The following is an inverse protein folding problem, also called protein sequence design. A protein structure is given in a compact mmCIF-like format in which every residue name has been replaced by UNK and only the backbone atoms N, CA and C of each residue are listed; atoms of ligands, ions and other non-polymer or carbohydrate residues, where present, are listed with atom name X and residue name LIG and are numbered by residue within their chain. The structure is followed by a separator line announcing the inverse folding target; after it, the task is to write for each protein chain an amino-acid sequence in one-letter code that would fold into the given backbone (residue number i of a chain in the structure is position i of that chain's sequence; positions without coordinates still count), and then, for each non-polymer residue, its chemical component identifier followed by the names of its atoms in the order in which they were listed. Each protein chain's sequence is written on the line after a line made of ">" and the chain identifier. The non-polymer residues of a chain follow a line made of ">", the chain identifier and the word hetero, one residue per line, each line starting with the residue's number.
data_IF_220134721726
#
_entry.id   IF_220134721726
#
_cell.length_a   1.000
_cell.length_b   1.000
_cell.length_c   1.000
_cell.angle_alpha   90.00
_cell.angle_beta   90.00
_cell.angle_gamma   90.00
#
_symmetry.space_group_name_H-M   'P 1'
#
loop_
_entity.id
_entity.type
_entity.pdbx_description
1 polymer ?
#
# COMPACT_ATOMS: atom_id res chain seq x y z
N UNK A 1 67.07 46.16 23.04
CA UNK A 1 67.68 44.79 23.83
C UNK A 1 66.46 43.36 24.03
N UNK A 2 66.93 42.40 24.04
CA UNK A 2 65.89 41.18 24.40
C UNK A 2 64.98 40.88 23.78
N UNK A 3 64.98 40.26 22.81
CA UNK A 3 64.97 38.48 22.53
C UNK A 3 63.68 37.79 22.50
N UNK A 4 63.36 37.41 21.51
CA UNK A 4 62.68 36.92 20.49
C UNK A 4 62.42 35.78 21.07
N UNK A 5 61.57 34.61 21.71
CA UNK A 5 61.50 33.43 21.45
C UNK A 5 60.16 33.12 20.93
N UNK A 6 60.35 31.97 19.27
CA UNK A 6 59.16 31.61 18.79
C UNK A 6 59.03 30.14 19.30
N UNK A 7 57.72 30.43 18.58
CA UNK A 7 56.83 28.90 19.31
C UNK A 7 56.28 28.15 18.34
N UNK A 8 57.40 27.14 17.09
CA UNK A 8 56.26 26.73 16.26
C UNK A 8 55.40 25.74 16.32
N UNK A 9 54.29 25.59 16.04
CA UNK A 9 53.15 25.21 16.07
C UNK A 9 53.08 23.85 15.00
N UNK A 10 53.11 23.09 14.96
CA UNK A 10 52.87 21.74 14.25
C UNK A 10 51.75 21.73 14.10
N UNK A 11 51.36 22.14 12.88
CA UNK A 11 50.05 21.58 12.15
C UNK A 11 49.80 20.29 12.19
N UNK A 12 49.21 19.09 12.74
CA UNK A 12 48.86 17.96 11.87
C UNK A 12 47.55 18.31 11.30
N UNK A 13 47.80 18.10 10.04
CA UNK A 13 46.76 17.70 9.50
C UNK A 13 45.78 16.47 8.87
N UNK A 14 44.42 16.11 9.69
CA UNK A 14 43.74 14.79 9.95
C UNK A 14 43.12 14.72 8.24
N UNK A 15 43.76 14.22 7.33
CA UNK A 15 42.49 13.75 6.76
C UNK A 15 41.54 12.95 6.86
N UNK A 16 40.53 13.46 6.87
CA UNK A 16 38.93 12.72 6.84
C UNK A 16 38.75 12.32 5.35
N UNK A 17 38.71 11.26 5.18
CA UNK A 17 38.16 10.74 4.02
C UNK A 17 37.04 10.16 4.72
N UNK A 18 35.71 11.32 4.08
CA UNK A 18 34.36 11.07 4.12
C UNK A 18 34.22 10.31 3.23
N UNK A 19 34.08 8.46 3.64
CA UNK A 19 32.72 8.02 2.59
C UNK A 19 31.86 8.06 2.92
N UNK A 20 30.90 8.75 2.10
CA UNK A 20 29.46 9.20 2.07
C UNK A 20 28.83 7.79 1.87
N UNK A 21 28.25 7.25 3.14
CA UNK A 21 27.41 6.41 2.89
C UNK A 21 26.09 6.58 2.61
N UNK A 22 25.86 6.39 1.56
CA UNK A 22 24.32 6.49 0.92
C UNK A 22 23.37 5.59 1.77
N UNK A 23 22.75 5.92 2.82
CA UNK A 23 21.89 4.77 3.86
C UNK A 23 20.91 3.81 2.83
N UNK A 24 21.21 2.90 2.90
CA UNK A 24 20.74 1.69 2.85
C UNK A 24 19.86 1.21 4.25
N UNK A 25 18.98 1.69 4.00
CA UNK A 25 18.24 1.45 5.76
C UNK A 25 16.93 0.15 5.01
N UNK A 26 17.21 -0.39 4.39
CA UNK A 26 16.35 -1.30 4.21
C UNK A 26 16.86 -2.88 4.65
N UNK A 27 17.35 -2.77 6.46
CA UNK A 27 17.94 -3.70 6.89
C UNK A 27 17.74 -5.67 6.66
N UNK A 28 18.09 -6.24 5.23
CA UNK A 28 18.14 -7.33 5.06
C UNK A 28 19.40 -7.64 5.85
N UNK A 29 18.97 -8.72 7.03
CA UNK A 29 19.75 -9.58 7.53
C UNK A 29 20.75 -10.47 6.50
N UNK A 30 21.81 -10.98 6.32
CA UNK A 30 22.44 -11.71 5.48
C UNK A 30 22.43 -13.08 6.12
N UNK A 31 21.23 -13.76 5.46
CA UNK A 31 21.16 -15.52 5.59
C UNK A 31 21.64 -15.74 4.69
N UNK A 32 22.44 -16.08 4.31
CA UNK A 32 23.00 -17.39 3.68
C UNK A 32 22.66 -18.32 3.45
N UNK A 33 22.13 -18.43 1.45
CA UNK A 33 21.26 -19.36 1.14
C UNK A 33 22.04 -20.52 0.77
N UNK A 34 22.08 -22.02 1.73
CA UNK A 34 22.54 -22.83 1.33
C UNK A 34 21.50 -23.61 -0.03
N UNK A 35 22.45 -23.79 -1.24
CA UNK A 35 22.11 -24.06 -2.59
C UNK A 35 21.82 -25.79 -2.23
N UNK A 36 20.24 -26.15 -2.15
CA UNK A 36 20.29 -27.81 -2.73
C UNK A 36 19.66 -28.15 -4.15
N UNK A 37 21.00 -28.96 -4.38
CA UNK A 37 20.25 -29.54 -5.76
C UNK A 37 18.85 -30.31 -5.76
N UNK A 38 18.32 -29.92 -6.46
CA UNK A 38 17.16 -31.24 -6.67
C UNK A 38 17.66 -32.24 -7.67
N UNK A 39 17.43 -33.57 -7.06
CA UNK A 39 17.64 -34.99 -8.02
C UNK A 39 16.42 -34.90 -8.47
N UNK A 40 16.24 -35.30 -9.92
CA UNK A 40 14.31 -35.36 -10.57
C UNK A 40 14.51 -36.83 -10.46
N UNK A 41 13.41 -37.98 -9.73
CA UNK A 41 12.91 -39.07 -10.51
C UNK A 41 11.91 -39.34 -11.00
N UNK A 42 11.74 -39.42 -11.72
CA UNK A 42 10.01 -40.13 -12.64
C UNK A 42 9.44 -41.32 -12.29
N UNK A 43 8.15 -41.16 -11.88
CA UNK A 43 7.44 -42.55 -12.49
C UNK A 43 6.35 -42.00 -12.77
N UNK A 44 5.96 -42.66 -14.10
CA UNK A 44 4.57 -42.57 -14.35
C UNK A 44 3.18 -43.72 -13.79
N UNK A 45 2.67 -43.19 -13.95
CA UNK A 45 1.27 -44.61 -13.90
C UNK A 45 -0.37 -44.22 -14.61
N UNK A 46 -0.67 -44.72 -15.67
CA UNK A 46 -1.64 -44.79 -16.64
C UNK A 46 -2.97 -45.46 -15.61
N UNK A 47 -4.30 -45.20 -16.47
CA UNK A 47 -5.42 -45.51 -17.02
C UNK A 47 -6.39 -45.18 -15.79
N UNK A 48 -7.61 -44.84 -16.00
CA UNK A 48 -8.67 -45.72 -16.93
C UNK A 48 -10.43 -45.19 -16.97
N UNK A 49 -10.82 -45.08 -17.90
CA UNK A 49 -11.79 -44.70 -19.02
C UNK A 49 -12.79 -44.97 -18.10
N UNK A 50 -14.13 -44.56 -17.88
CA UNK A 50 -15.49 -44.93 -17.31
C UNK A 50 -16.68 -43.86 -17.95
N UNK A 51 -17.08 -44.24 -18.76
CA UNK A 51 -18.34 -43.88 -19.59
C UNK A 51 -19.96 -44.05 -19.03
N UNK A 52 -20.92 -43.49 -19.25
CA UNK A 52 -21.84 -43.71 -18.68
C UNK A 52 -22.94 -42.73 -19.01
N UNK A 53 -24.12 -42.84 -20.35
CA UNK A 53 -24.84 -41.73 -20.22
C UNK A 53 -26.48 -42.52 -19.74
N UNK A 54 -27.16 -40.98 -19.43
CA UNK A 54 -28.40 -41.52 -18.54
C UNK A 54 -29.53 -40.30 -18.59
N UNK A 55 -30.03 -40.08 -19.84
CA UNK A 55 -31.30 -39.32 -19.90
C UNK A 55 -32.53 -39.66 -19.31
N UNK A 56 -32.86 -38.72 -18.33
CA UNK A 56 -34.52 -38.90 -18.19
C UNK A 56 -34.89 -37.25 -18.24
N UNK A 57 -36.01 -37.08 -18.38
CA UNK A 57 -36.98 -35.82 -18.38
C UNK A 57 -37.97 -36.28 -17.07
N UNK A 58 -37.99 -34.50 -17.08
CA UNK A 58 -38.85 -34.45 -15.91
C UNK A 58 -39.37 -33.17 -15.59
N UNK A 59 -40.33 -32.45 -15.79
CA UNK A 59 -41.03 -31.12 -15.48
C UNK A 59 -41.79 -31.35 -13.89
N UNK A 60 -41.26 -30.33 -13.20
CA UNK A 60 -42.05 -29.96 -12.18
C UNK A 60 -41.21 -28.19 -11.57
N UNK A 61 -41.94 -27.61 -11.76
CA UNK A 61 -41.59 -25.95 -11.32
C UNK A 61 -41.52 -26.23 -9.63
N UNK A 62 -40.62 -25.82 -9.08
CA UNK A 62 -40.57 -24.96 -7.33
C UNK A 62 -39.39 -23.96 -7.88
N UNK A 63 -39.49 -22.46 -7.80
CA UNK A 63 -38.41 -22.05 -7.56
C UNK A 63 -37.89 -22.22 -6.58
N UNK A 64 -36.73 -22.65 -6.09
CA UNK A 64 -36.02 -22.52 -5.06
C UNK A 64 -34.23 -21.60 -5.22
N UNK A 65 -34.40 -20.32 -3.96
CA UNK A 65 -33.83 -19.81 -4.06
C UNK A 65 -31.87 -20.27 -4.70
N UNK A 66 -31.59 -20.21 -4.99
CA UNK A 66 -30.19 -21.01 -5.74
C UNK A 66 -29.09 -19.70 -4.86
N UNK A 67 -28.83 -19.97 -3.93
CA UNK A 67 -27.56 -19.21 -3.46
C UNK A 67 -26.82 -20.01 -3.60
N UNK A 68 -26.34 -18.68 -4.57
CA UNK A 68 -24.92 -18.99 -5.26
C UNK A 68 -24.11 -18.22 -3.98
N UNK A 69 -23.47 -18.69 -3.67
CA UNK A 69 -22.48 -17.08 -2.82
C UNK A 69 -21.83 -16.43 -3.41
N UNK A 70 -22.42 -15.37 -3.46
CA UNK A 70 -21.92 -14.24 -3.81
C UNK A 70 -20.77 -13.36 -2.65
N UNK A 71 -20.08 -13.15 -2.45
CA UNK A 71 -19.25 -11.90 -1.83
C UNK A 71 -20.45 -11.48 -1.15
N UNK A 72 -20.45 -10.78 -0.06
CA UNK A 72 -21.11 -9.96 0.94
C UNK A 72 -20.91 -8.93 -0.02
N UNK A 73 -21.68 -7.88 -0.59
CA UNK A 73 -21.87 -6.75 -1.21
C UNK A 73 -21.83 -6.02 -0.09
N UNK A 74 -21.07 -5.12 0.44
CA UNK A 74 -20.77 -4.22 1.51
C UNK A 74 -21.47 -2.88 0.96
N UNK A 75 -22.91 -2.40 0.87
CA UNK A 75 -23.44 -0.86 0.58
C UNK A 75 -22.49 -0.30 1.82
N UNK A 76 -21.62 0.35 1.07
CA UNK A 76 -20.30 1.10 1.12
C UNK A 76 -21.26 2.50 0.91
N UNK A 77 -22.07 2.82 1.87
CA UNK A 77 -23.40 4.23 2.14
C UNK A 77 -23.29 4.88 1.21
N UNK A 78 -24.03 4.61 0.26
CA UNK A 78 -24.06 4.99 -0.85
C UNK A 78 -25.96 5.29 -0.53
N UNK A 79 -26.68 6.32 -0.25
CA UNK A 79 -27.73 6.47 0.68
C UNK A 79 -28.63 6.68 -0.45
N UNK A 80 -29.28 5.27 0.14
CA UNK A 80 -30.48 5.08 -0.26
C UNK A 80 -31.74 6.13 -0.75
N UNK A 81 -31.27 6.37 -2.20
CA UNK A 81 -32.58 7.18 -2.67
C UNK A 81 -32.40 8.33 -3.50
N UNK A 82 -31.28 8.44 -4.55
CA UNK A 82 -30.93 8.77 -5.68
C UNK A 82 -30.68 8.46 -7.11
N UNK A 83 -31.95 8.27 -7.94
CA UNK A 83 -32.00 7.79 -9.17
C UNK A 83 -31.22 8.55 -9.59
N UNK A 84 -29.69 8.17 -10.46
CA UNK A 84 -29.29 8.32 -11.80
C UNK A 84 -27.44 8.39 -11.55
N UNK A 85 -27.28 8.06 -10.47
CA UNK A 85 -25.65 7.53 -10.41
C UNK A 85 -25.72 6.00 -10.83
N UNK A 86 -25.42 5.72 -12.34
CA UNK A 86 -25.47 4.12 -12.86
C UNK A 86 -24.79 3.02 -12.27
N UNK A 87 -25.64 2.38 -11.83
CA UNK A 87 -25.35 1.19 -9.99
C UNK A 87 -23.71 0.70 -10.43
N UNK A 88 -23.05 1.24 -10.26
CA UNK A 88 -21.74 0.24 -9.71
C UNK A 88 -21.00 1.02 -8.05
N UNK A 89 -21.01 -0.33 -7.38
CA UNK A 89 -19.55 0.69 -5.98
C UNK A 89 -19.04 1.32 -6.49
N UNK A 90 -18.75 2.35 -6.20
CA UNK A 90 -17.22 3.34 -6.00
C UNK A 90 -17.71 4.34 -7.08
N UNK A 91 -17.53 5.43 -7.16
CA UNK A 91 -18.05 6.41 -7.74
C UNK A 91 -17.56 6.73 -9.36
N UNK A 92 -17.46 5.64 -10.16
CA UNK A 92 -16.96 5.80 -11.66
C UNK A 92 -17.24 4.41 -12.01
N UNK A 93 -18.83 4.33 -12.61
CA UNK A 93 -19.38 3.51 -13.64
C UNK A 93 -19.01 2.84 -14.84
N UNK A 94 -17.09 3.19 -14.83
CA UNK A 94 -16.53 3.09 -16.16
C UNK A 94 -15.19 2.17 -15.45
N UNK A 95 -15.02 1.56 -14.31
CA UNK A 95 -13.61 0.67 -13.92
C UNK A 95 -12.75 1.50 -13.69
N UNK A 96 -13.17 3.17 -13.04
CA UNK A 96 -11.69 3.62 -12.36
C UNK A 96 -11.39 2.96 -10.97
N UNK A 97 -11.52 2.02 -10.68
CA UNK A 97 -11.45 0.98 -9.27
C UNK A 97 -10.45 -0.31 -10.08
N UNK A 98 -10.22 -0.27 -10.77
CA UNK A 98 -9.96 -1.46 -11.74
C UNK A 98 -8.51 -1.57 -11.79
N UNK A 99 -8.04 -0.60 -10.86
CA UNK A 99 -6.23 -0.64 -11.34
C UNK A 99 -5.57 -0.57 -9.72
N UNK A 100 -4.21 -1.37 -9.98
CA UNK A 100 -3.59 -1.55 -9.10
C UNK A 100 -1.89 -0.48 -9.30
N UNK A 101 -1.89 0.31 -8.30
CA UNK A 101 -0.58 1.25 -8.76
C UNK A 101 0.81 0.55 -7.42
N UNK A 102 1.86 0.31 -8.80
CA UNK A 102 3.20 -0.10 -8.18
C UNK A 102 4.32 0.32 -8.37
N UNK A 103 5.10 1.14 -7.00
CA UNK A 103 6.01 1.92 -7.25
C UNK A 103 6.86 1.38 -7.91
N UNK A 104 7.86 1.37 -8.60
CA UNK A 104 9.27 1.39 -9.23
C UNK A 104 10.44 2.43 -8.88
N UNK A 105 10.58 2.06 -7.74
CA UNK A 105 11.43 3.32 -6.81
C UNK A 105 12.77 3.76 -7.40
N UNK A 106 13.48 2.55 -8.00
CA UNK A 106 14.91 2.85 -8.69
C UNK A 106 14.58 3.69 -10.15
N UNK A 107 13.47 3.70 -10.50
CA UNK A 107 13.03 4.04 -11.42
C UNK A 107 12.65 5.44 -11.53
N UNK A 108 12.65 6.09 -10.21
CA UNK A 108 10.82 7.17 -9.66
C UNK A 108 9.85 7.17 -10.87
N UNK A 109 9.56 5.95 -10.93
CA UNK A 109 8.11 6.02 -11.60
C UNK A 109 6.74 5.26 -10.68
N UNK A 110 5.70 5.43 -10.85
CA UNK A 110 4.46 4.35 -10.70
C UNK A 110 4.04 3.71 -12.00
N UNK A 111 3.69 2.17 -12.03
CA UNK A 111 2.58 1.89 -13.15
C UNK A 111 1.41 1.64 -12.47
N UNK A 112 0.78 1.93 -13.74
CA UNK A 112 -0.63 2.08 -13.86
C UNK A 112 -1.33 0.37 -14.22
N UNK A 113 -1.66 -0.60 -13.56
CA UNK A 113 -2.02 -1.97 -13.76
C UNK A 113 -3.23 -2.19 -13.89
N UNK A 114 -3.52 -2.08 -15.25
CA UNK A 114 -5.54 -2.98 -14.64
C UNK A 114 -5.54 -4.51 -14.53
N UNK A 115 -6.04 -4.51 -13.12
CA UNK A 115 -6.18 -5.36 -12.44
C UNK A 115 -7.31 -6.90 -12.82
N UNK A 116 -7.74 -6.86 -13.79
CA UNK A 116 -8.54 -7.54 -15.05
C UNK A 116 -7.79 -7.80 -15.53
N UNK A 117 -7.08 -6.99 -16.76
CA UNK A 117 -6.63 -7.64 -18.15
C UNK A 117 -4.93 -7.69 -17.88
N UNK A 118 -4.55 -7.63 -16.47
CA UNK A 118 -3.00 -7.48 -16.34
C UNK A 118 -1.95 -7.18 -17.32
N UNK A 119 -2.88 -5.81 -17.84
CA UNK A 119 -1.75 -4.88 -18.82
C UNK A 119 -1.63 -3.51 -18.32
N UNK A 120 -0.32 -3.26 -18.40
CA UNK A 120 0.09 -1.86 -17.77
C UNK A 120 -0.42 -0.90 -18.56
N UNK A 121 -1.36 0.08 -17.87
CA UNK A 121 -2.03 1.09 -19.19
C UNK A 121 -1.09 2.56 -19.24
N UNK A 122 -0.16 2.57 -18.06
CA UNK A 122 0.79 4.01 -17.59
C UNK A 122 1.26 3.96 -16.94
N UNK A 123 2.49 4.61 -17.07
CA UNK A 123 3.53 4.76 -15.89
C UNK A 123 4.16 6.12 -16.08
N UNK A 124 4.16 6.81 -15.22
CA UNK A 124 4.06 7.78 -14.81
C UNK A 124 5.79 8.07 -13.57
N UNK A 125 6.20 9.45 -14.06
CA UNK A 125 7.47 10.05 -13.10
C UNK A 125 6.65 10.65 -12.03
N UNK A 126 7.28 10.32 -10.84
CA UNK A 126 7.08 10.53 -9.36
C UNK A 126 7.48 11.93 -8.97
N UNK A 127 8.17 12.43 -9.52
CA UNK A 127 8.84 14.01 -8.82
C UNK A 127 9.85 14.58 -10.24
N UNK A 128 9.62 15.81 -10.05
CA UNK A 128 10.04 16.69 -11.22
C UNK A 128 11.46 16.22 -11.77
N UNK A 129 12.28 15.79 -10.30
CA UNK A 129 14.18 15.65 -10.86
C UNK A 129 13.82 14.32 -10.89
N UNK A 130 13.12 13.27 -11.16
CA UNK A 130 13.04 11.96 -11.40
C UNK A 130 14.10 11.21 -10.35
N UNK A 131 13.76 11.81 -8.71
CA UNK A 131 14.93 11.23 -7.86
C UNK A 131 14.05 11.42 -6.49
N UNK A 132 12.85 11.20 -7.06
CA UNK A 132 11.68 10.87 -6.15
C UNK A 132 12.00 9.49 -4.84
N UNK A 133 12.36 8.20 -5.88
CA UNK A 133 12.31 7.25 -4.97
C UNK A 133 11.45 6.52 -4.24
N UNK A 134 10.25 6.39 -5.34
CA UNK A 134 8.74 6.78 -4.09
C UNK A 134 8.64 4.89 -3.81
N UNK A 135 7.94 4.54 -2.96
CA UNK A 135 7.66 3.13 -2.19
C UNK A 135 6.16 3.27 -1.26
N UNK A 136 5.64 4.36 -1.69
CA UNK A 136 3.80 3.99 -1.07
C UNK A 136 3.22 4.62 -2.01
N UNK A 137 1.64 4.08 -2.35
CA UNK A 137 0.82 4.56 -3.15
C UNK A 137 -0.19 3.95 -2.24
N UNK A 138 -1.25 4.95 -2.45
CA UNK A 138 -2.93 4.79 -2.00
C UNK A 138 -4.11 5.51 -2.91
N UNK A 139 -5.32 5.26 -2.70
CA UNK A 139 -6.06 5.03 -4.02
C UNK A 139 -7.35 5.80 -3.56
N UNK A 140 -7.84 7.15 -3.71
CA UNK A 140 -8.76 7.54 -3.46
C UNK A 140 -10.00 6.46 -3.68
N UNK A 141 -11.49 7.33 -2.78
CA UNK A 141 -12.45 6.52 -3.67
C UNK A 141 -12.84 7.14 -4.97
N UNK A 142 -12.35 8.17 -5.93
CA UNK A 142 -12.19 8.68 -7.04
C UNK A 142 -11.76 7.38 -7.92
N UNK A 143 -10.60 6.87 -7.16
CA UNK A 143 -9.93 6.46 -8.47
C UNK A 143 -8.60 7.18 -8.36
N UNK A 144 -8.13 8.07 -8.03
CA UNK A 144 -7.18 8.61 -8.08
C UNK A 144 -6.04 8.33 -7.09
N UNK A 145 -4.44 8.05 -7.70
CA UNK A 145 -3.67 7.64 -6.60
C UNK A 145 -2.47 9.17 -6.35
N UNK A 146 -2.60 8.58 -5.18
CA UNK A 146 -1.31 9.21 -4.70
C UNK A 146 0.09 9.03 -4.36
N UNK A 147 1.04 9.25 -4.26
CA UNK A 147 2.39 8.43 -4.47
C UNK A 147 3.29 9.42 -2.79
N UNK A 148 3.99 8.96 -2.23
CA UNK A 148 4.66 9.62 -1.17
C UNK A 148 6.01 8.97 -2.06
N UNK A 149 6.96 10.00 -1.83
CA UNK A 149 8.50 9.80 -2.62
C UNK A 149 9.31 9.72 -1.21
N UNK A 150 9.99 9.19 -0.96
CA UNK A 150 11.21 8.58 0.25
C UNK A 150 12.05 10.30 0.34
N UNK A 151 12.60 10.47 -0.75
CA UNK A 151 13.29 11.91 -0.71
C UNK A 151 12.44 13.28 -0.99
N UNK A 152 11.42 13.37 -0.47
CA UNK A 152 10.54 14.27 -0.04
C UNK A 152 9.45 14.24 -1.25
N UNK A 153 8.26 14.88 -0.96
CA UNK A 153 7.48 15.28 -2.02
C UNK A 153 6.12 13.98 -2.14
N UNK A 154 5.28 15.05 -2.40
CA UNK A 154 4.02 13.80 -2.73
C UNK A 154 3.36 13.91 -4.09
N UNK A 155 2.42 13.32 -4.89
CA UNK A 155 2.41 13.60 -6.29
C UNK A 155 0.93 12.56 -6.28
N UNK A 156 -0.30 13.17 -7.09
CA UNK A 156 -0.93 12.50 -7.20
C UNK A 156 -1.36 12.41 -8.99
N UNK A 157 -1.87 11.37 -9.46
CA UNK A 157 -2.02 11.10 -10.50
C UNK A 157 -3.66 10.86 -10.60
N UNK A 158 -4.00 10.86 -11.74
CA UNK A 158 -5.96 10.81 -12.24
C UNK A 158 -6.09 9.43 -12.40
N UNK A 159 -6.45 8.40 -11.86
CA UNK A 159 -7.07 7.11 -12.24
C UNK A 159 -7.64 7.28 -13.60
N UNK A 160 -8.88 8.31 -13.73
CA UNK A 160 -9.35 8.11 -15.20
C UNK A 160 -9.03 9.16 -15.85
N UNK A 161 -8.77 8.56 -17.56
CA UNK A 161 -7.95 9.32 -18.54
C UNK A 161 -9.34 11.08 -18.76
N UNK A 162 -10.16 10.51 -18.14
CA UNK A 162 -11.22 11.69 -18.48
C UNK A 162 -11.21 12.82 -17.89
N UNK A 163 -10.42 12.55 -16.34
CA UNK A 163 -10.18 13.57 -15.26
C UNK A 163 -9.08 14.58 -15.54
N UNK A 164 -7.77 14.14 -16.42
CA UNK A 164 -6.44 14.27 -16.85
C UNK A 164 -7.36 15.78 -17.49
N UNK A 165 -6.25 16.33 -17.31
CA UNK A 165 -5.74 18.03 -17.48
C UNK A 165 -4.97 18.67 -18.22
N UNK A 166 -5.70 19.18 -19.58
CA UNK A 166 -4.59 19.93 -20.95
C UNK A 166 -3.62 20.69 -20.62
N UNK A 167 -2.86 20.59 -20.03
CA UNK A 167 -1.61 21.62 -19.38
C UNK A 167 -0.40 21.35 -20.14
N UNK A 168 -0.18 21.24 -20.37
CA UNK A 168 1.11 21.40 -21.28
C UNK A 168 1.22 21.97 -22.61
N UNK A 169 0.28 22.68 -23.23
CA UNK A 169 0.19 23.23 -24.02
C UNK A 169 0.11 22.61 -26.03
N UNK A 170 0.44 21.44 -26.06
CA UNK A 170 -0.07 20.70 -26.94
C UNK A 170 -1.56 20.20 -27.11
N UNK A 171 -2.60 20.26 -28.30
CA UNK A 171 -3.68 19.99 -28.34
C UNK A 171 -3.59 18.28 -28.38
N UNK A 172 -5.00 18.34 -27.67
CA UNK A 172 -5.26 16.63 -27.35
C UNK A 172 -4.37 15.98 -25.87
N UNK A 173 -4.91 15.15 -25.55
CA UNK A 173 -4.37 14.39 -24.49
C UNK A 173 -3.65 13.77 -24.69
N UNK A 174 -2.46 14.33 -23.87
CA UNK A 174 -1.07 13.15 -23.61
C UNK A 174 -0.72 12.98 -22.42
N UNK A 175 -0.75 11.31 -22.55
CA UNK A 175 -0.71 10.49 -21.22
C UNK A 175 0.36 9.25 -21.26
N UNK A 176 1.50 8.75 -20.42
CA UNK A 176 1.80 7.60 -20.99
C UNK A 176 0.76 6.34 -20.95
N UNK A 177 1.19 5.31 -21.65
CA UNK A 177 0.61 4.23 -21.85
C UNK A 177 1.14 3.22 -21.57
N UNK A 178 2.80 2.86 -21.08
CA UNK A 178 2.89 1.69 -20.49
C UNK A 178 4.40 2.49 -20.15
N UNK A 179 5.20 1.02 -19.94
CA UNK A 179 6.84 1.12 -19.37
C UNK A 179 7.24 1.83 -20.83
N UNK A 180 7.07 1.60 -21.90
CA UNK A 180 7.66 1.99 -23.10
C UNK A 180 7.33 3.85 -23.52
N UNK A 181 6.47 4.40 -22.78
CA UNK A 181 6.08 6.00 -23.61
C UNK A 181 6.11 6.23 -22.02
N UNK A 182 7.21 6.29 -21.48
CA UNK A 182 7.29 7.26 -20.10
C UNK A 182 7.61 8.48 -20.63
N UNK A 183 6.22 9.67 -20.27
CA UNK A 183 6.21 11.17 -20.51
C UNK A 183 7.51 11.92 -19.67
N UNK A 184 7.77 13.03 -20.28
CA UNK A 184 9.31 13.57 -19.50
C UNK A 184 8.33 14.33 -18.63
N UNK A 185 8.54 14.54 -17.31
CA UNK A 185 7.95 15.75 -16.21
C UNK A 185 6.96 17.41 -17.04
N UNK A 186 5.86 17.36 -16.28
CA UNK A 186 5.34 18.30 -17.12
C UNK A 186 5.06 18.11 -18.54
N UNK A 187 4.76 17.04 -18.94
CA UNK A 187 4.61 16.86 -20.08
C UNK A 187 3.26 15.40 -20.19
N UNK A 188 2.91 15.16 -18.76
CA UNK A 188 1.84 13.90 -18.75
C UNK A 188 0.96 14.39 -17.98
N UNK A 189 -0.09 15.21 -18.56
CA UNK A 189 -1.09 15.50 -18.38
C UNK A 189 -2.24 14.69 -17.30
N UNK A 190 -2.20 13.68 -17.17
CA UNK A 190 -2.65 12.87 -15.75
C UNK A 190 -2.27 13.23 -14.34
N UNK A 191 -0.80 13.69 -14.70
CA UNK A 191 -0.16 14.43 -13.59
C UNK A 191 -0.77 15.20 -12.61
N UNK A 192 -1.95 14.99 -11.89
CA UNK A 192 -2.51 16.67 -11.16
C UNK A 192 -1.92 17.14 -10.39
N UNK A 193 -0.90 16.76 -9.59
CA UNK A 193 -0.09 17.85 -8.82
C UNK A 193 0.81 16.98 -8.23
N UNK A 194 1.36 17.87 -7.67
CA UNK A 194 2.85 17.43 -6.63
C UNK A 194 3.54 18.49 -5.65
N UNK A 195 3.17 18.00 -4.61
CA UNK A 195 3.53 19.35 -3.15
C UNK A 195 5.05 18.86 -3.05
N UNK A 196 5.96 19.48 -2.80
CA UNK A 196 6.99 19.42 -2.27
C UNK A 196 7.00 19.38 -1.52
N UNK A 197 7.70 18.88 -0.24
CA UNK A 197 7.83 18.17 0.89
C UNK A 197 9.09 18.53 1.20
N UNK A 198 10.29 19.00 2.41
CA UNK A 198 11.37 19.14 2.59
C UNK A 198 11.76 18.59 3.77
N UNK A 199 11.42 16.87 3.17
CA UNK A 199 12.38 16.07 4.39
C UNK A 199 12.91 15.14 3.61
N UNK A 200 14.19 14.43 4.80
CA UNK A 200 14.94 13.32 4.23
C UNK A 200 14.18 12.17 4.25
N UNK A 201 13.50 11.66 5.06
CA UNK A 201 12.59 10.84 4.84
C UNK A 201 10.62 11.27 4.77
N UNK A 202 10.36 10.76 3.37
CA UNK A 202 8.79 11.00 3.44
C UNK A 202 8.01 9.56 2.88
N UNK A 203 6.89 8.63 3.86
CA UNK A 203 6.88 7.52 3.58
C UNK A 203 5.69 7.08 3.62
N UNK A 204 5.22 7.52 4.79
CA UNK A 204 3.58 7.00 4.86
C UNK A 204 3.01 7.98 3.58
N UNK A 205 1.38 7.48 3.25
CA UNK A 205 0.79 8.17 2.47
C UNK A 205 -0.76 7.67 2.66
N UNK A 206 -1.74 7.74 2.64
CA UNK A 206 -3.31 7.25 2.89
C UNK A 206 -4.43 8.57 2.91
N UNK A 207 -5.17 8.32 1.60
CA UNK A 207 -6.20 8.71 1.14
C UNK A 207 -7.07 8.97 2.85
N UNK A 208 -8.36 9.70 3.27
CA UNK A 208 -8.99 9.79 3.74
C UNK A 208 -10.24 9.95 2.92
N UNK A 209 -11.47 9.30 3.47
CA UNK A 209 -12.49 9.57 2.26
C UNK A 209 -13.15 10.90 2.44
N UNK A 210 -14.06 11.38 1.26
CA UNK A 210 -14.44 12.70 0.96
C UNK A 210 -15.80 12.44 1.18
N UNK A 211 -17.02 13.16 0.85
CA UNK A 211 -18.30 12.91 0.88
C UNK A 211 -18.85 12.68 -0.29
N UNK A 212 -19.44 11.87 -0.61
CA UNK A 212 -20.34 11.38 -2.02
C UNK A 212 -21.58 12.53 -2.09
N UNK A 213 -21.49 12.91 -3.32
CA UNK A 213 -21.67 13.49 -3.77
C UNK A 213 -23.19 13.24 -5.12
N UNK A 214 -24.03 13.36 -4.62
CA UNK A 214 -25.18 12.60 -5.18
C UNK A 214 -25.52 13.03 -7.01
N UNK A 215 -25.49 14.24 -7.40
CA UNK A 215 -25.43 15.89 -8.32
C UNK A 215 -24.30 15.06 -9.38
N UNK A 216 -23.11 14.93 -8.81
CA UNK A 216 -22.03 14.82 -9.98
C UNK A 216 -21.57 13.38 -9.96
N UNK A 217 -21.96 12.37 -8.77
CA UNK A 217 -21.41 11.19 -8.96
C UNK A 217 -19.96 11.17 -8.35
N UNK A 218 -19.60 11.52 -7.66
CA UNK A 218 -17.82 11.60 -7.02
C UNK A 218 -17.81 12.01 -5.60
N UNK A 219 -17.04 11.67 -5.12
CA UNK A 219 -16.52 11.89 -3.71
C UNK A 219 -16.12 13.29 -3.70
N UNK A 220 -16.41 14.47 -2.95
CA UNK A 220 -16.05 16.03 -2.68
C UNK A 220 -15.15 15.19 -1.48
N UNK A 221 -14.24 16.84 -1.66
CA UNK A 221 -13.68 17.12 -0.51
C UNK A 221 -12.62 15.93 0.14
N UNK A 222 -12.48 14.77 -0.45
CA UNK A 222 -11.15 13.64 -0.31
C UNK A 222 -10.03 14.49 -0.01
N UNK A 223 -8.94 14.04 1.29
CA UNK A 223 -8.21 14.15 1.88
C UNK A 223 -7.05 13.51 1.82
N UNK A 224 -5.67 13.35 2.09
CA UNK A 224 -4.59 13.01 2.00
C UNK A 224 -3.95 13.13 2.98
N UNK A 225 -3.37 12.22 4.06
CA UNK A 225 -2.55 12.26 4.92
C UNK A 225 -1.30 11.55 4.40
N UNK A 226 -0.32 12.34 4.78
CA UNK A 226 1.37 11.76 4.76
C UNK A 226 2.05 12.33 5.99
N UNK A 227 3.12 11.50 6.14
CA UNK A 227 4.32 12.28 7.34
C UNK A 227 5.45 11.86 6.91
N UNK A 228 6.34 13.14 7.53
CA UNK A 228 7.72 13.02 6.90
C UNK A 228 8.64 13.06 8.29
N UNK A 229 10.16 12.84 8.17
CA UNK A 229 11.03 13.25 9.15
C UNK A 229 12.27 14.15 8.43
N UNK A 230 13.19 14.70 9.60
CA UNK A 230 14.66 15.17 8.99
C UNK A 230 15.12 14.73 10.15
N UNK A 231 15.01 13.64 10.94
CA UNK A 231 15.68 13.35 11.84
C UNK A 231 15.04 12.69 13.54
N UNK A 232 15.48 11.95 14.08
CA UNK A 232 15.00 11.84 15.74
C UNK A 232 14.25 13.10 16.17
N UNK A 233 12.90 13.28 16.24
CA UNK A 233 11.61 13.92 17.03
C UNK A 233 11.23 14.92 16.36
N UNK A 234 11.72 14.50 14.82
CA UNK A 234 11.39 15.71 13.90
C UNK A 234 9.98 15.18 12.91
N UNK A 235 9.28 14.20 13.58
CA UNK A 235 7.96 13.50 12.73
C UNK A 235 7.19 14.43 12.83
N UNK A 236 6.80 14.49 11.43
CA UNK A 236 5.45 15.72 11.07
C UNK A 236 4.80 14.68 10.60
N UNK A 237 3.16 14.54 10.77
CA UNK A 237 1.90 14.25 10.01
C UNK A 237 1.15 15.25 9.11
N UNK A 238 0.81 15.03 8.41
CA UNK A 238 0.39 16.44 7.43
C UNK A 238 -0.75 15.70 6.99
N UNK A 239 -2.35 16.76 6.58
CA UNK A 239 -3.17 16.60 6.22
C UNK A 239 -3.29 17.67 5.11
N UNK A 240 -3.54 16.73 3.64
CA UNK A 240 -3.31 17.61 2.05
C UNK A 240 -4.92 17.91 2.00
N UNK A 241 -4.80 18.54 0.65
CA UNK A 241 -6.17 18.87 0.32
C UNK A 241 -5.89 17.75 -0.77
N UNK A 242 -7.03 16.52 -0.81
CA UNK A 242 -6.79 15.99 -2.28
C UNK A 242 -6.94 16.82 -3.34
N UNK A 243 -7.62 17.83 -3.92
CA UNK A 243 -7.85 18.37 -5.47
C UNK A 243 -6.29 19.42 -5.75
N UNK A 244 -5.84 19.72 -4.76
CA UNK A 244 -4.96 20.86 -4.85
C UNK A 244 -3.84 20.69 -4.54
N UNK A 245 -3.48 19.47 -3.60
CA UNK A 245 -2.38 19.41 -2.86
C UNK A 245 -1.89 20.15 -1.77
N UNK A 246 -2.39 21.01 -1.33
CA UNK A 246 -2.42 22.05 -0.40
C UNK A 246 -2.33 21.59 0.92
N UNK A 247 -0.86 21.64 1.63
CA UNK A 247 -0.74 21.64 3.27
C UNK A 247 -1.96 22.20 3.79
N UNK A 248 -3.17 21.41 4.53
CA UNK A 248 -3.95 22.25 5.37
C UNK A 248 -3.72 22.21 6.65
N UNK A 249 -3.01 21.07 6.97
CA UNK A 249 -2.32 20.62 8.49
C UNK A 249 -1.11 20.49 8.77
N UNK A 250 -0.44 20.14 9.94
CA UNK A 250 0.91 19.74 10.10
C UNK A 250 0.61 19.30 11.58
N UNK A 251 0.76 18.22 12.23
CA UNK A 251 1.01 17.84 13.38
C UNK A 251 2.49 17.35 13.59
N UNK A 252 3.08 18.11 15.04
CA UNK A 252 4.20 17.71 15.15
C UNK A 252 4.22 16.28 16.34
N UNK A 253 4.92 15.19 16.12
CA UNK A 253 5.04 14.05 16.74
C UNK A 253 6.47 13.75 17.40
N UNK A 254 6.54 14.60 18.32
CA UNK A 254 8.35 14.40 18.83
C UNK A 254 8.77 13.02 19.32
N UNK A 255 7.78 12.40 20.03
CA UNK A 255 7.39 11.48 20.47
C UNK A 255 8.33 9.98 19.51
N UNK A 256 8.55 10.21 17.94
CA UNK A 256 8.96 9.38 17.30
C UNK A 256 10.41 9.79 17.01
N UNK A 257 11.06 8.65 17.62
CA UNK A 257 12.29 7.90 18.10
C UNK A 257 13.40 7.80 17.11
N UNK A 258 12.80 7.74 15.55
CA UNK A 258 13.32 7.42 13.97
C UNK A 258 13.67 8.58 13.59
N UNK A 259 15.12 8.20 12.78
CA UNK A 259 15.22 8.93 11.67
C UNK A 259 14.36 9.31 10.50
N UNK A 260 13.95 7.86 10.28
CA UNK A 260 12.85 7.83 9.08
C UNK A 260 12.07 7.79 9.25
N UNK A 261 11.21 8.49 10.38
CA UNK A 261 9.81 9.01 10.99
C UNK A 261 8.87 7.45 11.20
N UNK A 262 7.69 8.34 10.48
CA UNK A 262 6.51 7.21 10.38
C UNK A 262 6.60 6.19 9.36
N UNK A 263 6.38 5.20 9.48
CA UNK A 263 6.45 3.77 8.14
C UNK A 263 5.67 3.67 7.20
N UNK A 264 4.57 3.32 7.98
CA UNK A 264 3.35 2.82 7.67
C UNK A 264 2.41 3.69 7.68
N UNK A 265 1.18 4.00 7.18
CA UNK A 265 0.20 4.89 7.22
C UNK A 265 -1.08 3.95 6.91
N UNK A 266 -2.51 4.38 7.38
CA UNK A 266 -3.71 4.08 6.85
C UNK A 266 -4.28 4.84 7.64
N UNK A 267 -5.76 4.70 6.77
CA UNK A 267 -6.98 5.53 7.82
C UNK A 267 -7.76 4.80 8.45
N UNK A 268 -8.76 4.76 9.38
CA UNK A 268 -9.98 4.13 9.45
C UNK A 268 -10.96 4.80 9.30
N UNK A 269 -12.27 4.60 9.18
CA UNK A 269 -13.71 5.11 8.94
C UNK A 269 -14.22 6.11 9.24
N UNK A 270 -13.44 6.91 10.22
CA UNK A 270 -13.82 8.35 10.43
C UNK A 270 -12.51 9.05 9.63
N UNK A 271 -11.98 8.31 9.11
CA UNK A 271 -10.37 9.24 8.32
C UNK A 271 -9.63 9.78 9.39
N UNK A 272 -9.50 9.05 10.55
CA UNK A 272 -8.31 9.53 11.39
C UNK A 272 -6.87 8.83 10.54
N UNK A 273 -5.77 9.49 10.49
CA UNK A 273 -4.47 9.13 10.25
C UNK A 273 -4.14 7.91 11.28
N UNK A 274 -3.55 6.43 11.24
CA UNK A 274 -2.88 5.82 11.86
C UNK A 274 -1.29 5.09 10.92
N UNK A 275 -0.10 5.52 12.15
CA UNK A 275 1.09 5.09 11.48
C UNK A 275 2.06 4.23 12.43
N UNK A 276 2.88 3.90 11.93
CA UNK A 276 3.59 3.16 12.75
C UNK A 276 5.49 3.81 13.11
N UNK A 277 5.56 4.14 14.02
CA UNK A 277 7.17 4.35 14.53
C UNK A 277 8.07 3.32 14.36
N UNK A 278 9.01 3.62 13.30
CA UNK A 278 9.83 2.23 13.33
C UNK A 278 10.94 2.62 14.36
N UNK A 279 11.02 3.17 14.89
CA UNK A 279 12.11 3.99 15.97
C UNK A 279 12.50 2.28 16.89
N UNK A 280 13.01 2.47 18.36
CA UNK A 280 12.87 1.47 19.00
C UNK A 280 11.75 1.13 19.74
N UNK A 281 10.72 2.25 19.89
CA UNK A 281 10.14 1.99 20.84
C UNK A 281 8.60 1.14 19.71
N UNK A 282 8.67 1.74 18.40
CA UNK A 282 7.60 1.11 17.57
C UNK A 282 6.69 1.28 18.11
N UNK A 283 6.04 2.02 18.70
CA UNK A 283 4.88 2.77 18.57
C UNK A 283 3.87 3.21 17.56
N UNK A 284 2.71 3.30 17.78
CA UNK A 284 1.67 3.19 16.91
C UNK A 284 1.03 4.83 17.38
N UNK A 285 0.84 5.35 16.12
CA UNK A 285 0.55 6.77 16.27
C UNK A 285 -1.13 7.03 15.90
N UNK A 286 -1.97 7.45 16.21
CA UNK A 286 -2.94 8.12 15.99
C UNK A 286 -3.05 9.47 15.59
N UNK A 287 -4.00 9.71 14.86
CA UNK A 287 -3.73 11.55 14.37
C UNK A 287 -5.26 11.55 14.12
N UNK A 288 -6.39 12.43 15.34
CA UNK A 288 -7.60 12.55 15.10
C UNK A 288 -7.75 13.79 13.33
N UNK A 289 -9.08 13.20 12.91
CA UNK A 289 -9.10 14.07 11.36
C UNK A 289 -9.89 15.45 11.92
N UNK A 290 -10.43 15.40 13.16
CA UNK A 290 -11.41 16.65 13.43
C UNK A 290 -10.83 17.86 14.18
N UNK A 291 -9.94 17.39 15.15
CA UNK A 291 -9.53 18.32 15.93
C UNK A 291 -8.19 18.08 16.04
N UNK A 292 -7.21 17.26 15.41
CA UNK A 292 -5.62 16.99 15.22
C UNK A 292 -4.85 16.88 16.53
N UNK A 293 -5.79 15.99 17.60
CA UNK A 293 -4.96 15.86 18.31
C UNK A 293 -4.39 14.45 17.97
N UNK A 294 -3.27 14.17 18.82
CA UNK A 294 -2.55 12.56 18.23
C UNK A 294 -2.53 11.96 19.82
N UNK A 295 -2.61 10.58 19.39
CA UNK A 295 -1.95 9.47 20.48
C UNK A 295 -0.84 8.85 20.31
N UNK A 296 -0.44 8.56 21.33
CA UNK A 296 1.06 7.78 21.16
C UNK A 296 0.56 6.38 22.02
N UNK A 297 0.49 5.35 21.19
CA UNK A 297 0.14 4.07 21.73
C UNK A 297 1.31 3.15 21.25
N UNK A 298 2.01 2.29 22.80
CA UNK A 298 3.06 1.90 23.09
C UNK A 298 2.64 0.36 22.01
N UNK A 299 3.49 0.33 21.15
CA UNK A 299 3.57 -1.32 19.98
C UNK A 299 3.81 -2.48 20.72
N UNK A 300 3.44 -3.39 20.15
CA UNK A 300 3.08 -5.19 20.79
C UNK A 300 4.83 -5.26 21.30
N UNK A 301 5.76 -5.04 20.09
CA UNK A 301 7.18 -5.16 20.07
C UNK A 301 8.23 -4.73 18.65
N UNK A 302 8.78 -5.11 18.62
CA UNK A 302 10.25 -4.87 17.43
C UNK A 302 9.91 -5.48 15.99
N UNK A 303 9.81 -4.53 15.29
CA UNK A 303 10.17 -4.86 13.56
C UNK A 303 9.02 -4.40 12.85
N UNK A 304 8.16 -3.72 13.60
CA UNK A 304 6.84 -2.95 13.05
C UNK A 304 7.00 -2.55 11.27
N UNK A 305 6.28 -2.72 10.84
CA UNK A 305 6.43 -2.34 9.23
C UNK A 305 4.95 -1.83 7.98
N UNK A 306 4.27 -3.14 7.62
CA UNK A 306 2.83 -2.56 7.68
C UNK A 306 2.10 -2.60 8.40
N UNK A 307 1.15 -1.59 7.72
CA UNK A 307 -0.08 -1.87 8.95
C UNK A 307 -1.37 -1.57 8.08
N UNK A 308 -2.56 -1.58 8.51
CA UNK A 308 -3.98 -2.20 7.62
C UNK A 308 -5.17 -1.80 9.22
N UNK A 309 -5.82 -1.08 8.46
CA UNK A 309 -6.98 -1.22 9.36
C UNK A 309 -8.45 -2.11 8.66
N UNK A 310 -9.30 -2.93 9.76
CA UNK A 310 -10.29 -3.51 9.35
C UNK A 310 -11.65 -3.30 9.37
N UNK A 311 -12.45 -4.13 8.57
CA UNK A 311 -13.98 -3.47 8.53
C UNK A 311 -14.88 -2.92 9.53
N UNK A 312 -14.05 -3.43 10.65
CA UNK A 312 -14.65 -2.63 12.47
C UNK A 312 -13.67 -1.49 13.07
N UNK A 313 -12.75 -1.21 11.76
CA UNK A 313 -11.54 0.04 12.74
C UNK A 313 -10.64 -0.47 12.95
N UNK A 314 -10.18 -1.62 13.52
CA UNK A 314 -8.84 -2.02 14.30
C UNK A 314 -7.79 -2.05 13.35
N UNK A 315 -6.84 -1.23 13.84
CA UNK A 315 -5.93 -1.23 13.20
C UNK A 315 -4.59 -2.25 13.64
N UNK A 316 -4.27 -3.06 12.78
CA UNK A 316 -3.25 -3.97 12.58
C UNK A 316 -1.82 -3.56 12.44
N UNK A 317 -1.07 -4.17 13.07
CA UNK A 317 0.52 -4.02 13.02
C UNK A 317 0.99 -5.21 12.57
N UNK A 318 1.57 -4.98 11.71
CA UNK A 318 2.50 -5.91 10.62
C UNK A 318 4.09 -5.82 10.68
N UNK A 319 4.53 -7.20 11.42
CA UNK A 319 6.05 -7.01 11.39
C UNK A 319 6.65 -8.24 11.16
N UNK A 320 8.12 -8.26 11.39
CA UNK A 320 8.76 -10.08 11.12
C UNK A 320 8.53 -11.14 12.09
N UNK A 321 7.80 -10.70 13.30
CA UNK A 321 7.23 -11.59 14.32
C UNK A 321 6.54 -12.06 14.00
N UNK A 322 4.85 -11.75 13.22
CA UNK A 322 3.65 -11.51 13.23
C UNK A 322 3.12 -10.71 12.66
N UNK A 323 1.55 -11.07 13.29
CA UNK A 323 0.73 -9.36 13.17
C UNK A 323 0.02 -9.34 14.22
N UNK A 324 -0.28 -8.30 14.99
CA UNK A 324 -0.83 -8.14 15.88
C UNK A 324 -2.13 -7.13 15.21
N UNK A 325 -3.34 -7.21 16.29
CA UNK A 325 -4.28 -6.31 16.40
C UNK A 325 -4.47 -5.43 17.86
N UNK A 326 -4.42 -4.50 17.12
CA UNK A 326 -4.94 -3.23 18.40
C UNK A 326 -6.54 -3.43 18.48
N UNK A 327 -7.19 -3.70 19.60
CA UNK A 327 -8.81 -3.35 20.66
C UNK A 327 -8.55 -2.22 21.19
N UNK A 328 -9.07 -0.84 20.75
CA UNK A 328 -9.02 0.80 21.49
C UNK A 328 -10.03 0.11 22.72
N UNK A 329 -11.07 -0.49 22.65
CA UNK A 329 -11.33 -1.46 23.96
C UNK A 329 -11.18 -2.41 24.29
N UNK A 330 -9.87 -3.21 25.55
CA UNK A 330 -9.68 -2.13 26.79
C UNK A 330 -8.40 -1.85 25.98
N UNK A 331 -8.02 -1.32 24.65
CA UNK A 331 -6.85 -0.68 24.67
C UNK A 331 -5.46 -1.88 24.73
N UNK A 332 -5.40 -2.91 24.39
CA UNK A 332 -4.94 -4.10 24.07
C UNK A 332 -4.42 -4.61 23.01
N UNK A 333 -2.81 -5.11 22.60
CA UNK A 333 -2.36 -5.74 21.66
C UNK A 333 -3.40 -7.18 21.86
N UNK A 334 -3.96 -7.69 20.52
CA UNK A 334 -3.95 -9.27 20.35
C UNK A 334 -3.44 -9.73 19.40
N UNK A 335 -2.16 -10.95 19.92
CA UNK A 335 -0.98 -11.59 19.10
C UNK A 335 -1.55 -12.56 18.00
N UNK A 336 -0.94 -12.65 16.64
CA UNK A 336 -1.46 -13.41 15.57
C UNK A 336 0.55 -14.28 16.15
N UNK A 337 0.47 -15.28 16.26
CA UNK A 337 1.98 -15.98 16.50
C UNK A 337 2.56 -16.15 15.27
N UNK A 338 3.49 -15.97 14.74
CA UNK A 338 4.15 -16.40 13.50
C UNK A 338 3.76 -17.71 12.96
N UNK A 339 3.28 -18.06 11.60
CA UNK A 339 2.90 -19.25 11.32
C UNK A 339 3.72 -19.81 10.83
N UNK A 340 4.67 -20.61 11.53
CA UNK A 340 5.85 -21.30 11.01
C UNK A 340 7.24 -20.13 10.00
N UNK A 341 7.20 -18.66 10.52
CA UNK A 341 7.84 -18.23 9.75
C UNK A 341 8.13 -16.98 10.03
N UNK A 342 8.63 -15.70 9.34
CA UNK A 342 9.16 -14.74 9.57
C UNK A 342 7.77 -14.06 8.49
N UNK A 343 6.68 -13.01 9.05
CA UNK A 343 5.87 -12.43 8.64
C UNK A 343 6.59 -11.05 8.65
N UNK A 344 7.21 -10.81 6.90
CA UNK A 344 8.01 -9.36 6.79
C UNK A 344 6.84 -8.99 5.51
N UNK A 345 7.11 -7.40 5.35
CA UNK A 345 6.08 -6.24 4.80
C UNK A 345 4.67 -6.04 5.45
N UNK A 346 4.00 -5.55 4.09
CA UNK A 346 2.89 -5.60 4.45
C UNK A 346 1.47 -6.32 4.24
N UNK A 347 0.85 -5.60 5.02
CA UNK A 347 -0.47 -6.77 5.09
C UNK A 347 -1.73 -6.15 4.98
N UNK A 348 -2.55 -6.74 4.03
CA UNK A 348 -4.27 -5.62 4.26
C UNK A 348 -5.39 -6.67 4.20
N UNK A 349 -5.96 -6.10 4.42
CA UNK A 349 -7.49 -6.84 5.38
C UNK A 349 -8.48 -7.03 3.59
N UNK A 350 -9.19 -8.30 3.75
CA UNK A 350 -9.54 -8.24 2.69
C UNK A 350 -11.45 -7.89 2.79
N UNK A 351 -11.92 -7.36 3.30
CA UNK A 351 -13.27 -6.87 4.16
C UNK A 351 -14.28 -7.64 4.82
N UNK A 352 -14.02 -8.95 4.24
CA UNK A 352 -14.54 -10.03 4.58
C UNK A 352 -14.52 -10.72 5.86
N UNK A 353 -13.27 -10.14 6.05
CA UNK A 353 -12.46 -10.51 7.95
C UNK A 353 -11.36 -11.52 7.54
N UNK A 354 -10.73 -11.58 6.80
CA UNK A 354 -9.07 -12.00 6.81
C UNK A 354 -7.86 -11.00 6.65
N UNK A 355 -6.90 -10.94 6.83
CA UNK A 355 -5.93 -10.15 7.17
C UNK A 355 -4.84 -11.02 6.08
N UNK A 356 -4.52 -10.41 5.30
CA UNK A 356 -4.01 -11.47 4.11
C UNK A 356 -2.32 -11.16 4.26
N UNK A 357 -0.93 -11.82 4.75
CA UNK A 357 0.31 -11.43 4.62
C UNK A 357 0.93 -12.38 4.13
N UNK A 358 2.62 -11.91 3.69
CA UNK A 358 3.63 -13.19 2.98
C UNK A 358 4.34 -13.40 3.67
N UNK A 359 4.37 -14.30 4.36
CA UNK A 359 5.72 -15.42 5.13
C UNK A 359 6.78 -15.33 3.87
N UNK A 360 7.71 -15.10 4.33
CA UNK A 360 9.58 -14.80 4.11
C UNK A 360 9.71 -15.67 3.08
N UNK A 361 10.05 -17.19 4.60
CA UNK A 361 10.97 -18.38 3.93
C UNK A 361 10.76 -18.99 2.93
N UNK A 362 9.35 -18.91 2.72
CA UNK A 362 9.10 -19.61 1.83
C UNK A 362 7.92 -19.12 0.86
N UNK A 363 7.83 -17.85 0.90
CA UNK A 363 7.13 -17.18 -0.08
C UNK A 363 5.34 -17.67 -0.71
N UNK A 364 5.11 -17.79 1.16
CA UNK A 364 3.45 -18.25 1.15
C UNK A 364 2.83 -17.09 1.53
N UNK A 365 1.63 -16.61 0.69
CA UNK A 365 0.38 -15.82 1.46
C UNK A 365 -0.29 -16.50 2.45
N UNK A 366 -0.28 -16.13 3.51
CA UNK A 366 -1.12 -16.19 4.72
C UNK A 366 -2.60 -15.58 5.04
N UNK A 367 -3.71 -16.70 5.07
CA UNK A 367 -4.55 -15.33 6.14
C UNK A 367 -4.91 -15.82 6.73
N UNK A 368 -5.49 -14.80 7.55
CA UNK A 368 -5.64 -14.50 8.99
C UNK A 368 -7.07 -14.02 9.34
N UNK A 369 -7.83 -14.99 10.35
CA UNK A 369 -9.64 -14.32 10.27
C UNK A 369 -9.07 -13.37 11.48
N UNK A 370 -10.04 -12.19 11.23
CA UNK A 370 -9.54 -11.19 12.11
C UNK A 370 -10.01 -11.25 13.17
N UNK A 371 -10.85 -12.04 13.29
CA UNK A 371 -12.19 -12.17 14.73
C UNK A 371 -11.40 -13.48 15.75
N UNK A 372 -10.85 -14.50 15.19
CA UNK A 372 -10.33 -16.08 15.73
C UNK A 372 -9.27 -15.99 16.21
N UNK A 373 -7.98 -14.58 15.09
CA UNK A 373 -6.61 -14.56 14.77
C UNK A 373 -5.92 -16.08 14.15
N UNK A 374 -6.70 -16.98 13.73
CA UNK A 374 -6.28 -18.04 13.46
C UNK A 374 -5.66 -18.11 11.81
N UNK A 375 -4.90 -18.74 11.57
CA UNK A 375 -4.74 -19.09 10.30
C UNK A 375 -5.75 -19.69 9.44
N UNK A 376 -6.09 -19.03 8.95
CA UNK A 376 -7.43 -19.70 7.75
C UNK A 376 -6.97 -20.36 6.29
N UNK A 377 -5.89 -19.87 5.88
CA UNK A 377 -5.34 -19.98 4.43
C UNK A 377 -3.89 -19.83 4.56
N UNK A 378 -3.55 -20.69 3.51
CA UNK A 378 -1.66 -20.27 2.91
C UNK A 378 -1.86 -20.96 1.76
N UNK A 379 -1.39 -19.92 0.67
CA UNK A 379 -1.27 -19.89 -0.68
C UNK A 379 0.30 -19.84 -1.11
N UNK A 380 1.00 -20.60 -1.67
CA UNK A 380 2.31 -20.37 -2.21
C UNK A 380 2.43 -19.82 -3.02
N UNK A 381 3.10 -19.09 -3.06
CA UNK A 381 3.38 -18.30 -4.51
C UNK A 381 5.21 -17.99 -5.15
N UNK A 382 5.21 -17.72 -6.24
CA UNK A 382 6.66 -18.05 -6.59
C UNK A 382 7.40 -17.10 -6.13
N UNK A 383 7.38 -16.10 -5.77
CA UNK A 383 8.41 -15.39 -4.44
C UNK A 383 7.95 -14.55 -3.80
N UNK A 384 8.66 -14.52 -2.63
CA UNK A 384 8.35 -13.58 -1.26
C UNK A 384 7.61 -12.32 -2.70
N UNK A 385 6.47 -11.50 -1.87
CA UNK A 385 6.00 -10.38 -2.22
C UNK A 385 6.17 -9.51 -0.90
N UNK A 386 6.12 -8.39 -0.76
CA UNK A 386 6.47 -7.32 0.41
C UNK A 386 5.55 -6.27 0.65
N UNK A 387 4.60 -6.21 -0.71
CA UNK A 387 3.38 -5.94 -0.96
C UNK A 387 2.13 -6.17 -1.15
N UNK A 388 1.14 -5.97 0.12
CA UNK A 388 -0.03 -6.54 -0.52
C UNK A 388 -1.53 -5.57 -0.25
N UNK A 389 -2.27 -6.04 -1.83
CA UNK A 389 -3.05 -5.18 -1.83
C UNK A 389 -4.31 -6.24 -1.95
N UNK A 390 -5.81 -5.61 -1.81
CA UNK A 390 -6.93 -6.14 -2.74
C UNK A 390 -7.08 -5.49 -3.75
N UNK A 391 -7.81 -6.04 -5.16
CA UNK A 391 -8.95 -5.44 -5.78
C UNK A 391 -9.55 -5.84 -5.75
N UNK A 392 -11.13 -5.12 -6.30
CA UNK A 392 -12.40 -4.94 -6.44
C UNK A 392 -13.14 -6.38 -6.67
N UNK A 393 -12.25 -7.05 -7.21
CA UNK A 393 -12.45 -8.36 -7.39
C UNK A 393 -12.45 -9.02 -6.94
N UNK A 394 -12.04 -9.09 -5.45
CA UNK A 394 -11.17 -9.99 -4.17
C UNK A 394 -10.08 -10.50 -4.20
N UNK A 395 -9.15 -10.35 -5.63
CA UNK A 395 -7.70 -11.34 -5.75
C UNK A 395 -6.94 -10.21 -4.63
N UNK A 396 -5.97 -11.04 -3.60
CA UNK A 396 -4.75 -10.95 -3.35
C UNK A 396 -3.54 -10.77 -4.20
N UNK A 397 -3.33 -9.43 -4.10
CA UNK A 397 -2.46 -9.05 -4.96
C UNK A 397 -0.95 -8.95 -4.31
N UNK A 398 0.20 -9.57 -4.55
CA UNK A 398 1.55 -9.69 -3.91
C UNK A 398 2.46 -9.18 -4.71
N UNK A 399 3.00 -7.95 -4.10
CA UNK A 399 4.05 -7.44 -5.11
C UNK A 399 5.46 -7.67 -4.95
N UNK A 400 6.30 -8.47 -5.11
CA UNK A 400 7.65 -8.94 -5.34
C UNK A 400 8.59 -8.12 -4.96
N UNK A 401 9.68 -8.20 -3.55
CA UNK A 401 10.54 -7.45 -3.19
C UNK A 401 11.82 -7.24 -4.35
N UNK A 402 11.55 -5.65 -4.79
CA UNK A 402 13.10 -5.52 -5.34
C UNK A 402 12.88 -6.38 -6.76
N UNK A 403 12.04 -6.62 -6.98
CA UNK A 403 11.99 -7.15 -8.10
C UNK A 403 10.94 -6.79 -9.16
N UNK A 404 10.69 -7.70 -10.35
CA UNK A 404 10.03 -7.32 -11.55
C UNK A 404 8.74 -7.88 -11.80
N UNK A 405 8.24 -8.23 -11.10
CA UNK A 405 7.17 -9.20 -11.16
C UNK A 405 5.75 -9.13 -9.61
N UNK A 406 4.76 -8.91 -10.32
CA UNK A 406 4.04 -8.89 -9.10
C UNK A 406 2.57 -9.98 -9.49
N UNK A 407 2.15 -10.46 -8.46
CA UNK A 407 1.07 -11.96 -8.49
C UNK A 407 -0.11 -11.25 -8.37
N UNK A 408 -1.37 -11.84 -8.89
CA UNK A 408 -2.95 -11.39 -8.62
C UNK A 408 -2.87 -12.51 -8.23
N UNK A 409 -3.76 -13.14 -6.96
CA UNK A 409 -3.61 -14.39 -6.53
C UNK A 409 -5.25 -14.32 -6.01
N UNK A 410 -6.61 -15.80 -7.12
CA UNK A 410 -7.50 -15.62 -6.23
C UNK A 410 -7.09 -16.53 -4.99
N UNK A 411 -8.03 -15.95 -3.71
CA UNK A 411 -7.91 -16.75 -2.74
C UNK A 411 -8.39 -18.04 -3.06
N UNK A 412 -9.90 -17.66 -3.71
CA UNK A 412 -11.08 -18.52 -3.56
C UNK A 412 -10.10 -20.01 -4.14
N UNK A 413 -9.54 -20.34 -5.50
CA UNK A 413 -9.06 -21.03 -6.30
C UNK A 413 -7.76 -21.05 -6.18
N UNK A 414 -6.99 -20.79 -5.69
CA UNK A 414 -5.41 -20.64 -5.36
C UNK A 414 -4.89 -20.09 -6.84
N UNK A 415 -5.65 -19.85 -7.93
CA UNK A 415 -5.46 -19.72 -9.11
C UNK A 415 -3.80 -18.16 -8.77
N UNK A 416 -3.29 -18.00 -9.46
CA UNK A 416 -2.02 -17.15 -9.48
C UNK A 416 -1.55 -16.82 -10.98
N UNK A 417 -1.90 -15.63 -11.12
CA UNK A 417 -1.37 -14.51 -12.46
C UNK A 417 -0.14 -13.76 -12.31
N UNK A 418 0.20 -13.59 -13.06
CA UNK A 418 1.79 -12.96 -13.09
C UNK A 418 1.85 -11.84 -13.65
N UNK A 419 2.55 -10.61 -13.31
CA UNK A 419 2.85 -9.59 -14.10
C UNK A 419 3.64 -9.36 -14.40
N UNK A 420 4.95 -9.09 -15.29
CA UNK A 420 6.33 -8.76 -15.30
C UNK A 420 6.02 -7.50 -15.87
N UNK A 421 7.47 -6.65 -15.30
CA UNK A 421 7.51 -6.03 -15.98
C UNK A 421 7.97 -4.22 -15.58
N UNK A 422 8.02 -4.30 -13.86
CA UNK A 422 8.32 -3.56 -12.90
C UNK A 422 9.44 -3.69 -12.55
N UNK A 423 10.09 -2.64 -12.69
CA UNK A 423 11.62 -2.21 -12.11
C UNK A 423 11.69 -1.82 -10.61
N UNK A 424 12.82 -3.11 -9.55
CA UNK A 424 12.44 -2.57 -8.42
C UNK A 424 11.64 -2.06 -7.76
N UNK A 425 10.30 -3.40 -7.70
CA UNK A 425 9.20 -2.86 -7.14
C UNK A 425 9.46 -2.84 -5.38
N UNK A 426 8.55 -1.71 -5.22
CA UNK A 426 8.80 -1.51 -3.71
C UNK A 426 7.39 -0.53 -3.28
N UNK A 427 6.53 -1.04 -2.41
CA UNK A 427 5.31 -0.66 -2.45
C UNK A 427 4.33 -1.44 -1.61
N UNK A 428 3.78 -1.35 -0.97
CA UNK A 428 3.20 -1.79 0.47
C UNK A 428 2.22 -0.87 1.66
N UNK A 429 1.21 0.17 0.92
CA UNK A 429 -0.08 0.20 1.31
C UNK A 429 -1.79 0.21 0.38
N UNK A 430 -2.16 1.05 0.53
CA UNK A 430 -3.21 0.76 -0.28
C UNK A 430 -2.81 1.39 -1.94
N UNK A 431 -3.12 0.10 -2.27
CA UNK A 431 -2.61 0.37 -3.82
C UNK A 431 -3.98 -0.08 -4.87
N UNK A 432 -4.61 0.00 -4.42
CA UNK A 432 -6.39 -0.29 -5.24
C UNK A 432 -7.42 1.10 -4.51
N UNK A 433 -7.44 1.19 -3.63
CA UNK A 433 -8.41 2.10 -3.34
C UNK A 433 -9.49 1.14 -2.45
N UNK A 434 -9.27 -0.26 -2.17
CA UNK A 434 -10.01 -1.08 -1.30
C UNK A 434 -10.02 -1.20 -0.22
N UNK A 435 -8.84 -1.28 0.38
CA UNK A 435 -8.37 -0.79 1.89
C UNK A 435 -9.44 0.45 2.44
N UNK A 436 -9.37 1.94 1.75
CA UNK A 436 -10.18 2.92 2.25
C UNK A 436 -11.48 2.93 1.97
N UNK A 437 -12.00 1.90 1.02
CA UNK A 437 -13.65 1.51 0.80
C UNK A 437 -14.18 0.49 2.08
N UNK A 438 -13.20 -0.35 2.59
CA UNK A 438 -13.79 -1.21 3.38
C UNK A 438 -12.86 -1.11 5.18
N UNK A 439 -12.66 -0.09 5.37
CA UNK A 439 -12.06 0.57 6.58
C UNK A 439 -13.55 1.20 7.70
N UNK A 440 -13.42 0.44 8.72
CA UNK A 440 -14.26 0.65 9.59
C UNK A 440 -14.02 1.48 10.65
N UNK A 441 -15.48 2.14 10.95
CA UNK A 441 -15.09 3.30 12.12
C UNK A 441 -14.97 2.20 13.76
N UNK A 442 -13.91 3.02 14.04
CA UNK A 442 -13.47 2.64 15.29
C UNK A 442 -14.32 2.50 16.34
N UNK A 443 -14.85 0.92 16.90
CA UNK A 443 -15.35 1.44 18.55
C UNK A 443 -14.85 1.66 19.57
N UNK A 444 -15.16 2.82 20.03
CA UNK A 444 -14.46 3.40 21.32
C UNK A 444 -14.71 4.43 21.97
#
# INVERSE_FOLDING_TARGET
>A
MRRIHGLTCLSLVFACNGSGEGGRDDGGGDGGIPTVSAGATESAGSGDQGSGMGSAEGSGGTSLDDGSGGLPSFDVGAPDGGASCGGGMGGGGDGTLSYIWIANSSQSTVSKINTQSMIEEGRYITRPDSAGNPSRTSVSLSGDMAIANRNGGVTKIYGNTADCQESNGVPGLQTSSGANDILPWGQDECVAWHTPLVYSSNRPIAWAQGEWNTGTCSYDNEKLWTAGSNGVGTAQVLLLDGETGVVEQTVDIPEVGSSIGLYGGAVDGDGNFWGIDRSGSYNLIRVDRQNFGYQVIPGPGPGGYGIAVDSVGRPWYCAGGGAWRYDAVPGTWQSVPSPGGNLWGGCMTDGAGTLWHCRQQDATLVGIDTETLQVVQQIPIPSYAHGISIDFDGNVWAVSFNSTDAYRVDPVTGTIDTFTGLINAYTYSDMTGFALSTAGVPSG
#
